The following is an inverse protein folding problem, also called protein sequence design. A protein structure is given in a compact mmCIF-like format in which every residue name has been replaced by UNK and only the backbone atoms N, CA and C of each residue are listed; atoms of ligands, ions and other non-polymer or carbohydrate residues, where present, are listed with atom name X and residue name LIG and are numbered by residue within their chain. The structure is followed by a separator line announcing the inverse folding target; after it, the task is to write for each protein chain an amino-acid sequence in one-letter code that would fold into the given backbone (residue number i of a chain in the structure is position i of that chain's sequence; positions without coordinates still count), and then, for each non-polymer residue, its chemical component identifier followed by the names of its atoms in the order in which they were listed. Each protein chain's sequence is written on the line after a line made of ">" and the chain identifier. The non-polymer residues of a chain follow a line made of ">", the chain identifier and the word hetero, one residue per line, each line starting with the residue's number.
data_IF_947963326796
#
_entry.id   IF_947963326796
#
_cell.length_a   1.000
_cell.length_b   1.000
_cell.length_c   1.000
_cell.angle_alpha   90.00
_cell.angle_beta   90.00
_cell.angle_gamma   90.00
#
_symmetry.space_group_name_H-M   'P 1'
#
loop_
_entity.id
_entity.type
_entity.pdbx_description
1 polymer ?
#
# COMPACT_ATOMS: atom_id res chain seq x y z
N UNK A 1 -27.63 18.33 0.60
CA UNK A 1 -26.77 18.38 -0.46
C UNK A 1 -25.75 17.83 -0.17
N UNK A 2 -25.41 15.67 0.37
CA UNK A 2 -24.79 15.23 0.45
C UNK A 2 -24.22 14.83 -0.99
N UNK A 3 -22.95 15.62 -1.20
CA UNK A 3 -22.51 14.99 -2.52
C UNK A 3 -21.34 14.33 -2.48
N UNK A 4 -22.12 12.65 -2.60
CA UNK A 4 -21.24 11.39 -3.11
C UNK A 4 -19.99 11.92 -4.32
N UNK A 5 -18.61 11.98 -3.44
CA UNK A 5 -17.74 11.63 -4.90
C UNK A 5 -17.79 10.77 -5.17
N UNK A 6 -17.43 10.30 -6.86
CA UNK A 6 -17.20 9.53 -7.55
C UNK A 6 -16.46 8.04 -6.86
N UNK A 7 -17.24 7.09 -6.28
CA UNK A 7 -16.43 6.28 -5.88
C UNK A 7 -15.42 5.61 -7.22
N UNK A 8 -14.56 6.31 -7.70
CA UNK A 8 -12.76 5.38 -8.46
C UNK A 8 -12.93 3.95 -7.70
N UNK A 9 -13.08 3.29 -8.82
CA UNK A 9 -13.24 1.70 -7.81
C UNK A 9 -11.35 1.74 -7.26
N UNK A 10 -11.30 1.95 -6.64
CA UNK A 10 -9.70 1.86 -5.80
C UNK A 10 -9.74 0.16 -5.04
N UNK A 11 -9.22 -0.57 -5.83
CA UNK A 11 -8.88 -1.79 -4.97
C UNK A 11 -8.11 -1.41 -3.82
N UNK A 12 -8.74 -2.19 -2.70
CA UNK A 12 -7.75 -1.79 -1.41
C UNK A 12 -7.60 -2.95 -0.60
N UNK A 13 -6.46 -2.70 -0.38
CA UNK A 13 -5.23 -4.18 0.20
C UNK A 13 -5.26 -3.68 1.58
N UNK A 14 -5.22 -4.70 2.56
CA UNK A 14 -4.95 -4.04 4.02
C UNK A 14 -3.71 -4.72 4.81
N UNK A 15 -2.30 -4.40 5.09
CA UNK A 15 -1.45 -5.22 6.07
C UNK A 15 -1.28 -5.61 7.30
N UNK A 16 -1.75 -6.45 7.69
CA UNK A 16 -1.97 -6.61 9.02
C UNK A 16 -1.14 -6.11 10.07
N UNK A 17 -1.03 -5.66 11.41
CA UNK A 17 -0.10 -5.28 12.00
C UNK A 17 0.95 -7.17 12.51
N UNK A 18 0.34 -8.02 12.24
CA UNK A 18 0.88 -9.10 12.51
C UNK A 18 2.07 -9.50 11.66
N UNK A 19 1.80 -8.94 10.40
CA UNK A 19 3.00 -9.47 9.69
C UNK A 19 4.38 -8.47 10.26
N UNK A 20 4.31 -7.15 10.92
CA UNK A 20 5.43 -6.62 11.35
C UNK A 20 5.97 -7.26 12.43
N UNK A 21 5.49 -8.67 12.64
CA UNK A 21 6.28 -9.52 13.64
C UNK A 21 7.03 -10.61 13.64
N UNK A 22 7.02 -10.60 12.14
CA UNK A 22 7.97 -12.11 11.50
C UNK A 22 9.15 -11.83 10.70
N UNK A 23 10.07 -12.22 10.52
CA UNK A 23 11.27 -12.14 9.91
C UNK A 23 10.58 -11.75 8.28
N UNK A 24 10.82 -10.45 8.23
CA UNK A 24 10.24 -10.07 6.50
C UNK A 24 11.31 -10.17 5.10
N UNK A 25 10.55 -10.01 4.69
CA UNK A 25 11.62 -9.92 3.23
C UNK A 25 10.52 -9.94 2.19
N UNK A 26 11.67 -8.96 0.56
CA UNK A 26 11.02 -9.11 -0.35
C UNK A 26 10.40 -10.17 -1.02
N UNK A 27 10.66 -11.50 -0.50
CA UNK A 27 10.08 -12.74 -1.25
C UNK A 27 9.05 -12.94 -0.23
N UNK A 28 9.17 -12.51 1.17
CA UNK A 28 7.85 -12.35 1.96
C UNK A 28 6.48 -11.77 1.38
N UNK A 29 6.72 -10.44 1.00
CA UNK A 29 6.24 -9.30 0.32
C UNK A 29 5.28 -9.85 -0.77
N UNK A 30 6.46 -10.55 -1.41
CA UNK A 30 5.57 -11.17 -2.95
C UNK A 30 4.57 -12.03 -2.90
N UNK A 31 4.61 -12.52 -1.91
CA UNK A 31 3.43 -14.24 -1.39
C UNK A 31 2.79 -13.86 -0.64
N UNK A 32 2.56 -12.51 0.15
CA UNK A 32 1.71 -11.87 1.31
C UNK A 32 -0.02 -11.68 0.52
N UNK A 33 -0.90 -12.31 0.80
CA UNK A 33 -1.52 -12.58 -0.17
C UNK A 33 -2.88 -11.71 0.02
N UNK A 34 -2.54 -10.81 1.34
CA UNK A 34 -3.58 -9.20 1.51
C UNK A 34 -3.13 -8.57 0.29
N UNK A 35 -1.93 -8.23 -0.04
CA UNK A 35 -1.64 -7.37 -0.80
C UNK A 35 -1.39 -7.35 -2.28
N UNK A 36 -1.30 -8.75 -2.66
CA UNK A 36 -1.17 -9.72 -3.91
C UNK A 36 -2.26 -8.74 -4.92
N UNK A 37 -3.61 -8.80 -4.28
CA UNK A 37 -4.80 -7.82 -5.42
C UNK A 37 -4.24 -6.67 -5.81
N UNK A 38 -3.89 -5.65 -5.23
CA UNK A 38 -3.00 -4.48 -5.34
C UNK A 38 -1.94 -4.16 -6.19
N UNK A 39 -0.72 -5.36 -6.13
CA UNK A 39 0.49 -5.43 -6.70
C UNK A 39 0.03 -6.17 -8.22
N UNK A 40 -1.08 -6.56 -8.21
CA UNK A 40 -1.36 -7.62 -9.84
C UNK A 40 -2.34 -6.16 -10.23
N UNK A 41 -2.79 -5.38 -9.54
CA UNK A 41 -3.65 -4.22 -10.51
C UNK A 41 -2.41 -3.16 -10.58
N UNK A 42 -1.47 -2.83 -10.24
CA UNK A 42 -1.02 -2.09 -10.43
C UNK A 42 -0.07 -2.09 -11.65
N UNK A 43 0.57 -3.33 -11.62
CA UNK A 43 1.12 -4.16 -12.80
C UNK A 43 0.51 -4.60 -14.78
N UNK A 44 -1.59 -4.57 -14.01
CA UNK A 44 -2.14 -4.56 -15.22
C UNK A 44 -2.30 -3.06 -15.73
N UNK A 45 -2.02 -2.26 -15.22
CA UNK A 45 -2.25 -0.69 -15.89
C UNK A 45 -1.00 0.11 -15.07
N UNK A 46 -0.75 0.65 -16.08
CA UNK A 46 1.04 1.31 -16.49
C UNK A 46 0.55 2.49 -16.00
N UNK A 47 -0.91 3.39 -16.50
CA UNK A 47 -1.31 4.65 -15.51
C UNK A 47 -1.62 4.49 -14.02
N UNK A 48 -1.65 3.49 -13.54
CA UNK A 48 -2.60 3.38 -12.15
C UNK A 48 -1.41 3.57 -10.93
N UNK A 49 -1.89 3.89 -9.90
CA UNK A 49 -0.99 4.81 -8.80
C UNK A 49 -1.13 3.99 -7.79
N UNK A 50 -0.35 3.41 -6.61
CA UNK A 50 -0.63 2.61 -5.57
C UNK A 50 -0.22 3.89 -4.54
N UNK A 51 -1.53 3.94 -3.61
CA UNK A 51 -0.88 4.90 -1.85
C UNK A 51 -0.92 3.63 -0.96
N UNK A 52 0.42 4.10 -0.70
CA UNK A 52 0.45 3.11 0.51
C UNK A 52 0.01 4.21 1.88
N UNK A 53 -0.89 4.15 2.60
CA UNK A 53 -1.28 4.72 4.07
C UNK A 53 -1.09 4.21 5.10
N UNK A 54 -0.77 5.27 5.92
CA UNK A 54 0.17 4.53 7.04
C UNK A 54 -0.21 5.49 8.19
N UNK A 55 -0.40 5.90 9.35
CA UNK A 55 -0.44 6.40 11.00
C UNK A 55 0.22 7.12 10.78
N UNK A 56 0.52 8.43 11.45
CA UNK A 56 1.31 9.05 11.81
C UNK A 56 2.46 8.87 13.19
N UNK A 57 2.82 7.46 13.07
CA UNK A 57 3.32 7.15 13.92
C UNK A 57 4.84 7.08 13.53
N UNK A 58 6.14 6.68 14.58
CA UNK A 58 7.19 7.02 14.07
C UNK A 58 7.56 5.14 13.39
N UNK A 59 6.65 4.16 13.96
CA UNK A 59 6.62 2.65 13.93
C UNK A 59 5.86 2.50 12.00
N UNK A 60 4.68 3.22 12.04
CA UNK A 60 4.00 2.68 11.03
C UNK A 60 4.96 3.79 9.81
N UNK A 61 5.00 4.85 10.29
CA UNK A 61 6.45 4.96 9.03
C UNK A 61 7.50 4.66 8.56
N UNK A 62 8.20 4.12 9.35
CA UNK A 62 9.15 2.62 9.38
C UNK A 62 8.21 1.46 8.35
N UNK A 63 7.25 0.86 9.28
CA UNK A 63 7.30 0.46 7.96
C UNK A 63 6.57 0.42 6.45
N UNK A 64 5.88 1.66 6.42
CA UNK A 64 5.59 1.93 5.35
C UNK A 64 7.00 2.35 3.73
N UNK A 65 7.83 2.71 5.12
CA UNK A 65 8.65 2.67 3.84
C UNK A 65 9.73 1.55 3.49
N UNK A 66 9.95 0.88 4.23
CA UNK A 66 10.15 -0.53 4.41
C UNK A 66 9.17 -1.44 3.21
N UNK A 67 8.19 -1.49 3.38
CA UNK A 67 7.14 -1.64 2.26
C UNK A 67 7.48 -1.22 1.04
N UNK A 68 7.27 0.08 1.03
CA UNK A 68 7.91 0.62 0.02
C UNK A 68 9.28 0.59 -1.30
N UNK A 69 10.21 -0.08 -0.01
CA UNK A 69 11.36 -0.25 -0.67
C UNK A 69 11.69 -1.52 -1.28
N UNK A 70 10.91 -2.48 -0.14
CA UNK A 70 10.72 -4.18 -1.24
C UNK A 70 10.10 -3.98 -1.93
N UNK A 71 9.00 -3.34 -2.11
CA UNK A 71 8.21 -2.96 -3.65
C UNK A 71 9.03 -2.81 -4.85
N UNK A 72 9.73 -1.49 -4.45
CA UNK A 72 11.14 -1.51 -5.54
C UNK A 72 11.79 -2.22 -5.77
N UNK A 73 12.42 -2.68 -5.11
CA UNK A 73 13.38 -3.67 -5.30
C UNK A 73 13.21 -4.93 -5.29
N UNK A 74 11.56 -4.90 -5.77
CA UNK A 74 11.01 -6.33 -6.59
C UNK A 74 10.66 -5.56 -8.16
N UNK A 75 11.28 -4.57 -8.44
CA UNK A 75 11.14 -3.60 -9.64
C UNK A 75 9.88 -3.27 -10.03
N UNK A 76 8.72 -3.32 -9.22
CA UNK A 76 7.82 -1.98 -9.03
C UNK A 76 7.99 -0.59 -9.23
N UNK A 77 7.37 0.07 -10.16
CA UNK A 77 7.78 1.48 -10.43
C UNK A 77 7.79 2.83 -9.59
N UNK A 78 8.94 3.25 -8.76
CA UNK A 78 9.00 3.59 -7.99
C UNK A 78 8.29 5.05 -7.81
N UNK A 79 7.89 6.14 -9.34
CA UNK A 79 7.46 6.77 -8.98
C UNK A 79 5.55 6.46 -9.04
N UNK A 80 4.93 5.63 -9.09
CA UNK A 80 3.69 4.99 -8.80
C UNK A 80 3.52 4.46 -7.59
N UNK A 81 4.85 4.95 -6.87
CA UNK A 81 4.03 4.35 -5.26
C UNK A 81 4.47 5.37 -4.20
N UNK A 82 3.14 6.25 -4.09
CA UNK A 82 3.23 7.20 -2.55
C UNK A 82 2.72 6.51 -1.40
N UNK A 83 4.08 7.27 -0.87
CA UNK A 83 3.55 7.25 0.67
C UNK A 83 2.37 8.84 0.95
N UNK A 84 1.49 7.95 1.85
CA UNK A 84 0.39 8.98 2.73
C UNK A 84 -0.34 8.81 4.08
N UNK A 85 0.30 9.75 4.61
CA UNK A 85 0.41 10.01 6.56
C UNK A 85 -1.55 10.01 6.29
N UNK A 86 -1.79 9.52 7.46
CA UNK A 86 -2.77 9.57 7.52
C UNK A 86 -3.10 10.15 9.50
N UNK A 87 -3.86 10.86 10.25
CA UNK A 87 -4.10 10.96 11.03
C UNK A 87 -4.30 10.09 12.38
N UNK A 88 -5.73 9.29 11.03
CA UNK A 88 -6.06 7.90 12.00
C UNK A 88 -5.41 6.88 12.53
N UNK A 89 -5.45 7.27 14.09
CA UNK A 89 -4.04 6.63 14.87
C UNK A 89 -3.83 5.27 15.13
N UNK A 90 -5.07 4.56 14.60
CA UNK A 90 -5.22 2.92 14.56
C UNK A 90 -5.17 1.94 13.08
N UNK A 91 -4.87 2.67 12.00
CA UNK A 91 -4.70 1.81 10.79
C UNK A 91 -3.63 1.12 10.51
N UNK A 92 -3.83 -0.14 10.50
CA UNK A 92 -2.93 -1.25 9.38
C UNK A 92 -2.69 -0.56 8.64
N UNK A 93 -1.50 -1.03 7.56
CA UNK A 93 -1.06 -0.38 6.83
C UNK A 93 -2.12 -0.66 5.56
N UNK A 94 -2.52 0.15 4.42
CA UNK A 94 -3.32 -0.12 3.51
C UNK A 94 -2.88 1.04 2.19
N UNK A 95 -3.01 -0.09 1.70
CA UNK A 95 -2.49 -0.06 0.01
C UNK A 95 -4.33 0.22 -0.93
N UNK A 96 -4.41 1.67 -1.59
CA UNK A 96 -4.87 1.84 -2.66
C UNK A 96 -4.59 1.97 -4.06
N UNK A 97 -5.29 1.25 -4.78
CA UNK A 97 -4.70 1.69 -6.27
C UNK A 97 -5.70 2.73 -6.80
N UNK A 98 -5.12 3.89 -7.16
CA UNK A 98 -6.25 4.90 -8.55
C UNK A 98 -5.86 4.43 -9.48
N UNK A 99 -7.07 4.73 -10.60
CA UNK A 99 -6.76 4.55 -12.01
C UNK A 99 -6.68 6.22 -12.11
N UNK A 100 -6.12 6.47 -13.20
CA UNK A 100 -5.99 8.02 -13.84
C UNK A 100 -7.25 7.65 -14.94
#
# INVERSE_FOLDING_TARGET
>A
MLTSSPSIHAETCVLDDAFWLQPRSGMTILNEPSIKPCITELLADDTSRMTIIYSDTDESGVSANELRQWLVALALPAGRIILKKTAASTDPIRLEIQHD
#
